data_IF_077913528773
#
_entry.id   IF_077913528773
#
_cell.length_a   1.000
_cell.length_b   1.000
_cell.length_c   1.000
_cell.angle_alpha   90.00
_cell.angle_beta   90.00
_cell.angle_gamma   90.00
#
_symmetry.space_group_name_H-M   'P 1'
#
loop_
_entity.id
_entity.type
_entity.pdbx_description
1 polymer ?
#
# COMPACT_ATOMS: atom_id res chain seq x y z
N UNK A 1 6.13 -16.94 1.14
CA UNK A 1 5.14 -15.77 0.93
C UNK A 1 4.03 -16.06 1.42
N UNK A 2 2.96 -15.23 0.90
CA UNK A 2 1.52 -15.56 1.23
C UNK A 2 0.95 -16.49 0.83
N UNK A 3 1.28 -17.20 -0.39
CA UNK A 3 1.09 -18.83 -1.35
C UNK A 3 1.58 -19.61 -0.06
N UNK A 4 2.54 -19.26 0.80
CA UNK A 4 2.67 -20.89 1.49
C UNK A 4 1.94 -20.91 2.69
N UNK A 5 0.99 -20.23 2.75
CA UNK A 5 -0.22 -20.06 3.87
C UNK A 5 -1.12 -20.79 3.32
N UNK A 6 -1.55 -22.14 3.15
CA UNK A 6 -3.36 -22.72 3.31
C UNK A 6 -4.10 -21.92 3.31
N UNK A 7 -4.45 -21.04 4.90
CA UNK A 7 -5.51 -20.51 4.93
C UNK A 7 -5.33 -18.70 4.86
N UNK A 8 -4.44 -18.14 3.07
CA UNK A 8 -4.09 -16.96 2.96
C UNK A 8 -4.56 -17.35 1.18
N UNK A 9 -5.83 -16.75 0.74
CA UNK A 9 -5.83 -16.77 -0.90
C UNK A 9 -5.03 -15.37 -1.18
N UNK A 10 -4.38 -15.23 -2.23
CA UNK A 10 -3.93 -14.03 -2.51
C UNK A 10 -4.24 -14.41 -4.03
N UNK A 11 -5.28 -12.91 -4.46
CA UNK A 11 -5.49 -12.82 -6.22
C UNK A 11 -5.00 -11.40 -6.52
N UNK A 12 -4.45 -11.11 -7.52
CA UNK A 12 -4.05 -10.03 -8.15
C UNK A 12 -5.19 -9.73 -9.42
N UNK A 13 -5.06 -8.34 -9.16
CA UNK A 13 -6.22 -7.83 -10.24
C UNK A 13 -5.53 -6.35 -11.06
N UNK A 14 -5.45 -5.97 -12.10
CA UNK A 14 -5.06 -4.96 -13.11
C UNK A 14 -6.05 -3.77 -12.82
N UNK A 15 -4.96 -2.87 -12.49
CA UNK A 15 -5.44 -1.27 -11.93
C UNK A 15 -6.25 -0.98 -13.37
N UNK A 16 -6.07 -0.81 -14.50
CA UNK A 16 -6.31 -0.54 -15.53
C UNK A 16 -7.80 -1.00 -15.77
N UNK A 17 -7.94 -2.31 -15.65
CA UNK A 17 -9.02 -3.30 -16.29
C UNK A 17 -10.43 -3.10 -15.03
N UNK A 18 -9.87 -1.96 -13.55
CA UNK A 18 -10.73 -2.52 -12.24
C UNK A 18 -10.99 -1.52 -11.74
N UNK A 19 -11.63 0.01 -12.53
CA UNK A 19 -11.59 1.50 -11.97
C UNK A 19 -12.49 0.98 -11.01
N UNK A 20 -13.60 0.54 -10.81
CA UNK A 20 -14.66 0.59 -9.62
C UNK A 20 -13.86 0.31 -8.79
N UNK A 21 -12.95 -0.50 -8.61
CA UNK A 21 -12.44 -1.05 -7.25
C UNK A 21 -11.73 0.18 -6.84
N UNK A 22 -10.80 0.18 -7.90
CA UNK A 22 -9.68 1.68 -7.79
C UNK A 22 -10.41 2.76 -7.14
N UNK A 23 -11.36 3.20 -7.40
CA UNK A 23 -12.73 4.69 -7.22
C UNK A 23 -13.08 4.52 -5.75
N UNK A 24 -13.06 3.06 -5.14
CA UNK A 24 -13.10 3.09 -3.58
C UNK A 24 -11.62 3.74 -2.96
N UNK A 25 -10.51 3.40 -3.19
CA UNK A 25 -9.36 3.21 -2.54
C UNK A 25 -7.93 4.31 -3.35
N UNK A 26 -8.57 5.64 -3.97
CA UNK A 26 -8.14 6.85 -3.86
C UNK A 26 -7.25 7.56 -3.25
N UNK A 27 -5.99 7.50 -3.46
CA UNK A 27 -4.77 8.29 -3.04
C UNK A 27 -5.22 9.46 -3.49
N UNK A 28 -4.79 11.06 -2.60
CA UNK A 28 -4.63 12.24 -3.10
C UNK A 28 -5.94 12.36 -4.13
N UNK A 29 -6.46 11.88 -4.31
CA UNK A 29 -7.35 11.61 -5.76
C UNK A 29 -7.09 11.06 -6.62
N UNK A 30 -6.65 9.92 -6.62
CA UNK A 30 -5.53 9.51 -7.73
C UNK A 30 -5.34 7.87 -7.36
N UNK A 31 -6.02 7.55 -8.52
CA UNK A 31 -5.75 5.29 -8.39
C UNK A 31 -4.18 5.05 -8.39
N UNK A 32 -3.49 5.66 -7.42
CA UNK A 32 -2.37 4.73 -7.21
C UNK A 32 -2.43 3.32 -6.70
N UNK A 33 -0.94 2.58 -7.01
CA UNK A 33 -0.91 1.37 -6.90
C UNK A 33 0.49 1.20 -6.22
N UNK A 34 1.41 0.21 -5.84
CA UNK A 34 0.09 -1.24 -5.36
C UNK A 34 -1.05 -0.94 -4.56
N UNK A 35 -2.08 -1.32 -3.92
CA UNK A 35 -3.06 -1.43 -3.53
C UNK A 35 -3.19 -2.77 -2.87
N UNK A 36 -3.00 -3.03 -1.39
CA UNK A 36 -3.12 -4.46 -1.04
C UNK A 36 -4.77 -4.40 -0.21
N UNK A 37 -5.78 -5.14 -0.83
CA UNK A 37 -6.75 -5.15 0.10
C UNK A 37 -7.04 -6.60 0.91
N UNK A 38 -7.60 -6.46 2.15
CA UNK A 38 -7.93 -7.37 3.17
C UNK A 38 -9.00 -7.39 3.38
N UNK A 39 -10.29 -8.56 3.10
CA UNK A 39 -11.18 -8.95 3.03
C UNK A 39 -11.41 -10.39 3.61
N UNK A 40 -12.83 -10.14 4.24
CA UNK A 40 -12.35 -11.43 5.32
C UNK A 40 -13.35 -12.89 3.95
N UNK A 41 -12.87 -13.78 4.17
CA UNK A 41 -12.70 -14.70 3.41
C UNK A 41 -13.86 -15.83 3.16
N UNK A 42 -14.93 -15.54 3.94
CA UNK A 42 -16.53 -16.20 4.30
C UNK A 42 -17.76 -15.43 4.25
N UNK A 43 -17.21 -13.90 4.47
CA UNK A 43 -18.09 -12.75 4.30
C UNK A 43 -17.83 -11.89 3.22
N UNK A 44 -17.12 -12.21 2.77
CA UNK A 44 -16.79 -11.01 1.59
C UNK A 44 -15.97 -9.22 2.26
N UNK A 45 -16.40 -9.66 2.95
CA UNK A 45 -16.55 -8.05 3.90
C UNK A 45 -15.11 -7.62 4.21
N UNK A 46 -14.95 -5.98 3.55
CA UNK A 46 -13.66 -5.77 3.35
C UNK A 46 -13.17 -4.97 5.38
N UNK A 47 -11.94 -5.75 5.60
CA UNK A 47 -11.15 -5.69 6.96
C UNK A 47 -10.78 -4.19 6.72
N UNK A 48 -9.72 -3.99 5.67
CA UNK A 48 -8.93 -2.91 5.41
C UNK A 48 -7.76 -3.13 3.87
N UNK A 49 -6.93 -2.20 4.25
CA UNK A 49 -5.75 -1.73 2.88
C UNK A 49 -5.05 -1.32 3.50
N UNK A 50 -3.57 -1.58 2.56
CA UNK A 50 -2.59 -1.06 2.55
C UNK A 50 -1.57 -0.48 1.03
N UNK A 51 -1.46 0.88 1.19
CA UNK A 51 -0.80 1.27 -0.29
C UNK A 51 -1.18 2.66 -0.22
N UNK A 52 -0.49 3.44 -1.07
CA UNK A 52 0.15 2.67 -2.15
C UNK A 52 1.86 2.63 -2.27
N UNK A 53 2.16 3.00 -1.04
CA UNK A 53 3.67 3.19 -0.61
C UNK A 53 3.71 3.45 0.76
N UNK A 54 4.74 3.11 1.56
CA UNK A 54 4.83 3.06 2.73
C UNK A 54 4.99 4.23 3.23
N UNK A 55 4.79 4.84 4.46
CA UNK A 55 5.00 5.90 4.92
C UNK A 55 6.22 6.73 4.41
N UNK A 56 7.59 6.37 5.22
CA UNK A 56 8.56 7.19 4.45
C UNK A 56 8.52 7.46 2.80
N UNK A 57 8.28 7.16 1.75
CA UNK A 57 8.45 7.27 0.65
C UNK A 57 7.22 7.97 0.17
N UNK A 58 5.86 7.81 0.72
CA UNK A 58 5.15 9.04 0.75
C UNK A 58 5.39 10.05 1.01
N UNK A 59 6.00 10.52 2.11
CA UNK A 59 6.58 11.78 2.94
C UNK A 59 7.62 12.08 1.76
N UNK A 60 8.20 11.64 1.08
CA UNK A 60 9.19 12.31 0.19
C UNK A 60 8.50 12.91 -1.12
N UNK A 61 7.49 12.07 -1.25
CA UNK A 61 6.73 12.93 -2.44
C UNK A 61 5.60 13.91 -1.80
N UNK A 62 5.46 14.02 -0.91
CA UNK A 62 4.64 15.10 0.18
C UNK A 62 5.56 16.51 -0.02
N UNK A 63 7.14 16.37 0.58
CA UNK A 63 8.04 16.97 0.55
C UNK A 63 8.77 17.36 -0.93
N UNK A 64 8.17 16.42 -1.91
CA UNK A 64 9.28 17.22 -3.14
C UNK A 64 7.89 18.43 -3.47
N UNK A 65 6.75 17.77 -3.01
CA UNK A 65 5.25 18.38 -3.96
C UNK A 65 5.31 19.87 -3.61
N UNK A 66 5.40 19.84 -1.62
CA UNK A 66 5.50 20.92 -0.79
C UNK A 66 6.28 22.02 -1.24
N UNK A 67 7.62 21.32 -2.13
CA UNK A 67 8.60 22.22 -2.41
C UNK A 67 8.54 23.29 -3.58
N UNK A 68 7.84 22.63 -4.05
CA UNK A 68 7.57 23.69 -5.72
C UNK A 68 8.49 23.83 -6.51
N UNK A 69 8.46 24.07 -7.81
CA UNK A 69 9.40 24.08 -8.82
C UNK A 69 10.27 23.27 -9.24
N UNK A 70 10.47 22.18 -8.35
CA UNK A 70 11.85 20.93 -8.34
C UNK A 70 11.35 20.08 -9.65
N UNK A 71 12.30 19.99 -10.48
CA UNK A 71 11.91 18.39 -11.58
C UNK A 71 11.70 17.13 -10.90
N UNK A 72 10.46 16.77 -11.84
CA UNK A 72 10.30 15.30 -11.31
C UNK A 72 11.15 14.44 -11.07
N UNK A 73 12.82 14.65 -11.69
CA UNK A 73 13.90 13.70 -11.48
C UNK A 73 14.60 14.28 -9.84
N UNK A 74 13.97 15.07 -9.42
CA UNK A 74 14.93 14.99 -7.81
C UNK A 74 14.24 14.58 -7.24
N UNK A 75 12.62 14.49 -7.75
CA UNK A 75 11.77 13.03 -6.42
C UNK A 75 12.09 11.82 -6.89
N UNK A 76 12.14 11.01 -8.38
CA UNK A 76 12.75 10.31 -8.48
C UNK A 76 13.97 9.50 -7.96
N UNK A 77 14.95 10.44 -8.24
CA UNK A 77 16.35 9.92 -7.08
C UNK A 77 15.80 9.90 -5.89
N UNK A 78 15.44 10.80 -5.09
CA UNK A 78 15.16 10.75 -3.90
C UNK A 78 14.51 9.36 -3.76
N UNK A 79 13.44 8.89 -4.10
CA UNK A 79 12.50 8.00 -3.68
C UNK A 79 13.60 6.79 -3.93
N UNK A 80 13.83 6.51 -4.99
CA UNK A 80 14.90 5.19 -5.51
C UNK A 80 16.14 5.15 -4.66
N UNK A 81 16.83 6.48 -4.44
CA UNK A 81 18.07 6.23 -3.48
C UNK A 81 17.39 5.61 -1.58
N UNK A 82 16.32 6.20 -1.74
CA UNK A 82 15.43 5.75 -0.46
C UNK A 82 15.02 4.10 -0.36
N UNK A 83 14.44 3.76 -1.51
CA UNK A 83 14.17 2.12 -1.81
C UNK A 83 15.44 1.75 -1.42
N UNK A 84 16.45 1.54 -2.50
CA UNK A 84 17.80 1.21 -2.24
C UNK A 84 18.61 1.45 -1.20
N UNK A 85 18.68 1.72 -0.16
CA UNK A 85 18.99 2.19 1.69
C UNK A 85 17.88 1.31 2.40
N UNK A 86 16.13 1.28 2.34
CA UNK A 86 15.77 0.80 2.85
C UNK A 86 15.62 -0.53 2.72
N UNK A 87 15.75 -1.40 1.69
CA UNK A 87 15.74 -2.86 1.55
C UNK A 87 14.77 -3.68 1.79
N UNK A 88 13.52 -2.73 1.82
CA UNK A 88 12.19 -3.44 2.22
C UNK A 88 11.88 -3.88 3.90
N UNK A 89 12.90 -2.91 4.43
CA UNK A 89 12.44 -2.82 6.28
C UNK A 89 11.04 -2.40 6.28
N UNK A 90 11.01 -0.92 6.22
CA UNK A 90 10.14 -0.24 6.42
C UNK A 90 8.93 -0.64 5.69
N UNK A 91 8.81 -0.78 4.33
CA UNK A 91 7.62 -1.96 3.45
C UNK A 91 7.04 -2.70 4.49
N UNK A 92 7.96 -3.65 4.58
CA UNK A 92 7.48 -5.12 5.74
C UNK A 92 7.10 -5.04 7.25
N UNK A 93 7.87 -3.96 7.90
CA UNK A 93 7.31 -3.46 9.38
C UNK A 93 6.00 -2.40 9.04
N UNK A 94 5.55 -1.47 8.57
CA UNK A 94 4.38 -1.08 7.97
C UNK A 94 3.57 -2.45 7.96
N UNK A 95 4.03 -2.60 6.52
CA UNK A 95 2.41 -3.85 6.24
C UNK A 95 1.92 -4.95 6.97
N UNK A 96 2.69 -5.72 7.69
CA UNK A 96 2.75 -6.64 8.97
C UNK A 96 2.40 -5.91 10.17
N UNK A 97 2.67 -4.64 10.43
CA UNK A 97 1.61 -4.23 11.72
C UNK A 97 0.40 -3.66 10.92
N UNK A 98 0.40 -3.32 10.12
CA UNK A 98 -1.10 -3.36 9.33
C UNK A 98 -2.20 -4.67 9.67
N UNK A 99 -1.59 -5.46 8.96
CA UNK A 99 -1.99 -7.09 8.92
C UNK A 99 -2.49 -7.47 10.11
N UNK A 100 -1.86 -7.44 11.20
CA UNK A 100 -1.68 -7.91 12.63
C UNK A 100 -3.10 -6.83 13.04
N UNK A 101 -3.00 -5.10 13.05
CA UNK A 101 -4.14 -5.12 13.81
C UNK A 101 -5.46 -4.67 13.02
N UNK A 102 -5.51 -5.47 11.95
CA UNK A 102 -6.75 -5.48 11.06
C UNK A 102 -7.92 -7.48 11.45
N UNK A 103 -6.34 -7.96 11.72
CA UNK A 103 -6.75 -9.13 12.88
C UNK A 103 -6.93 -9.30 13.87
N UNK A 104 -6.35 -8.58 14.59
CA UNK A 104 -6.77 -7.91 16.24
C UNK A 104 -7.96 -7.85 16.43
N UNK A 105 -8.57 -6.65 15.31
CA UNK A 105 -9.85 -6.40 15.78
C UNK A 105 -11.04 -7.36 15.63
N UNK A 106 -11.05 -8.40 14.77
CA UNK A 106 -11.80 -9.49 14.58
C UNK A 106 -11.76 -10.15 15.82
N UNK A 107 -11.05 -10.18 16.91
CA UNK A 107 -10.61 -11.19 17.90
C UNK A 107 -11.63 -10.81 18.60
N UNK A 108 -11.97 -9.60 19.04
CA UNK A 108 -12.95 -8.81 20.20
C UNK A 108 -14.10 -8.40 19.44
N UNK A 109 -14.61 -8.36 18.42
CA UNK A 109 -16.21 -8.16 17.69
C UNK A 109 -16.88 -9.62 18.25
#
# INVERSE_FOLDING_TARGET
MAAESPNVLTRYILRDENHEIMDHFLTDGGRAIPITIVIDAQTGSLLGHWGPRPKAAQDILHQWKAAGDQPYSVFSEQVHTWYAKNKTVDIQKEFSSKLKALTDAEVHS
#
